data_IF_811576316243
#
_entry.id   IF_811576316243
#
_cell.length_a   1.000
_cell.length_b   1.000
_cell.length_c   1.000
_cell.angle_alpha   90.00
_cell.angle_beta   90.00
_cell.angle_gamma   90.00
#
_symmetry.space_group_name_H-M   'P 1'
#
loop_
_entity.id
_entity.type
_entity.pdbx_description
1 polymer ?
#
# COMPACT_ATOMS: atom_id res chain seq x y z
N UNK A 1 2.31 12.68 -0.06
CA UNK A 1 0.74 12.50 -0.74
C UNK A 1 -0.22 11.49 0.12
N UNK A 2 -1.07 11.70 0.55
CA UNK A 2 -1.94 10.67 1.41
C UNK A 2 -2.48 10.18 0.55
N UNK A 3 -2.29 8.71 0.55
CA UNK A 3 -3.22 7.55 -0.12
C UNK A 3 -4.78 7.96 0.24
N UNK A 4 -5.62 8.30 -0.71
CA UNK A 4 -6.88 8.34 -0.74
C UNK A 4 -8.09 7.67 -0.17
N UNK A 5 -7.38 6.35 -0.33
CA UNK A 5 -8.16 5.06 0.45
C UNK A 5 -7.92 5.01 2.08
N UNK A 6 -6.64 5.40 2.71
CA UNK A 6 -6.58 5.58 3.92
C UNK A 6 -7.20 6.90 4.44
N UNK A 7 -7.37 8.13 4.02
CA UNK A 7 -8.46 9.22 4.45
C UNK A 7 -9.95 8.91 4.48
N UNK A 8 -9.88 8.36 3.02
CA UNK A 8 -11.31 7.80 3.49
C UNK A 8 -11.89 7.17 4.88
N UNK A 9 -11.08 6.13 4.99
CA UNK A 9 -11.11 5.08 6.32
C UNK A 9 -10.88 6.11 8.10
N UNK A 10 -10.57 7.26 7.88
CA UNK A 10 -10.93 7.96 9.26
C UNK A 10 -12.17 8.35 9.18
N UNK A 11 -13.01 8.56 8.65
CA UNK A 11 -14.90 9.11 8.78
C UNK A 11 -15.13 7.88 9.54
N UNK A 12 -15.65 7.71 10.77
CA UNK A 12 -16.42 7.20 11.48
C UNK A 12 -18.16 7.16 11.44
N UNK A 13 -18.94 6.71 11.14
CA UNK A 13 -19.91 6.70 11.09
C UNK A 13 -20.17 6.06 12.71
N UNK A 14 -21.20 6.96 13.52
CA UNK A 14 -22.05 6.06 14.19
C UNK A 14 -22.44 4.90 14.19
N UNK A 15 -21.38 4.25 15.36
CA UNK A 15 -22.08 2.48 15.31
C UNK A 15 -21.23 1.67 14.45
N UNK A 16 -20.89 1.85 13.47
CA UNK A 16 -20.18 1.00 12.57
C UNK A 16 -18.64 1.01 11.83
N UNK A 17 -17.61 0.07 11.82
CA UNK A 17 -15.85 0.60 11.47
C UNK A 17 -16.30 0.39 9.78
N UNK A 18 -15.65 1.27 9.39
CA UNK A 18 -15.95 0.98 7.77
C UNK A 18 -14.50 -0.10 7.47
N UNK A 19 -14.71 -0.69 6.38
CA UNK A 19 -13.93 -1.69 5.55
C UNK A 19 -13.97 -1.33 4.50
N UNK A 20 -12.52 -1.47 3.37
CA UNK A 20 -12.09 -1.34 2.05
C UNK A 20 -11.92 -3.15 2.10
N UNK A 21 -12.48 -3.90 1.21
CA UNK A 21 -12.23 -5.58 0.90
C UNK A 21 -11.33 -5.36 -0.70
N UNK A 22 -10.79 -6.23 -0.40
CA UNK A 22 -10.47 -6.88 -2.30
C UNK A 22 -11.29 -7.43 -2.74
N UNK A 23 -11.07 -7.41 -4.47
CA UNK A 23 -12.17 -7.68 -4.69
C UNK A 23 -12.28 -9.55 -4.67
N UNK A 24 -11.30 -10.51 -4.65
CA UNK A 24 -11.04 -11.57 -4.17
C UNK A 24 -11.82 -11.83 -2.46
N UNK A 25 -11.58 -10.87 -2.07
CA UNK A 25 -13.07 -11.02 -0.57
C UNK A 25 -13.94 -10.69 -0.62
N UNK A 26 -14.61 -10.22 -1.02
CA UNK A 26 -16.00 -9.28 -1.73
C UNK A 26 -16.41 -10.56 -2.29
N UNK A 27 -15.85 -10.89 -3.18
CA UNK A 27 -16.47 -12.10 -4.33
C UNK A 27 -16.93 -13.58 -3.37
N UNK A 28 -15.80 -13.91 -2.11
CA UNK A 28 -15.79 -15.00 -1.53
C UNK A 28 -17.12 -14.94 -0.24
N UNK A 29 -17.20 -13.72 0.01
CA UNK A 29 -18.08 -13.41 1.14
C UNK A 29 -19.74 -12.65 0.15
N UNK A 30 -19.64 -12.84 -1.45
CA UNK A 30 -21.00 -12.27 -1.84
C UNK A 30 -20.98 -10.95 -1.32
N UNK A 31 -20.37 -9.96 -1.27
CA UNK A 31 -20.57 -8.56 -1.01
C UNK A 31 -20.36 -7.33 -1.33
N UNK A 32 -21.28 -6.20 -1.20
CA UNK A 32 -20.91 -4.96 -2.07
C UNK A 32 -20.64 -4.02 -1.59
N UNK A 33 -20.27 -3.13 -2.45
CA UNK A 33 -19.90 -1.48 -1.76
C UNK A 33 -21.50 -1.02 -0.54
N UNK A 34 -21.14 -0.92 0.17
CA UNK A 34 -21.97 -0.03 1.54
C UNK A 34 -22.88 -0.86 2.01
N UNK A 35 -22.92 -2.41 1.67
CA UNK A 35 -23.30 -3.45 2.88
C UNK A 35 -22.61 -3.61 3.97
N UNK A 36 -23.48 -4.34 4.82
CA UNK A 36 -22.64 -4.61 6.66
C UNK A 36 -22.62 -6.24 6.48
N UNK A 37 -21.50 -6.26 7.07
CA UNK A 37 -20.79 -7.91 7.71
C UNK A 37 -20.53 -7.73 8.84
N UNK A 38 -20.48 -8.59 9.55
CA UNK A 38 -20.14 -9.05 10.81
C UNK A 38 -18.71 -9.77 10.66
N UNK A 39 -18.23 -9.42 11.23
CA UNK A 39 -16.40 -9.68 11.45
C UNK A 39 -16.22 -10.34 12.48
N UNK A 40 -15.52 -11.53 12.73
CA UNK A 40 -15.73 -11.73 14.20
C UNK A 40 -13.82 -11.91 14.20
N UNK A 41 -13.29 -11.56 15.40
CA UNK A 41 -12.09 -12.39 15.76
C UNK A 41 -12.28 -13.43 17.44
N UNK A 42 -11.01 -14.45 16.89
CA UNK A 42 -10.96 -15.23 18.11
C UNK A 42 -9.69 -15.18 18.48
N UNK A 43 -9.23 -15.35 19.49
CA UNK A 43 -8.15 -15.32 20.53
C UNK A 43 -8.37 -17.27 21.51
N UNK A 44 -7.50 -17.08 21.92
CA UNK A 44 -7.31 -17.73 23.00
C UNK A 44 -6.16 -17.48 24.19
N UNK A 45 -6.93 -17.41 24.69
CA UNK A 45 -6.91 -16.48 26.13
C UNK A 45 -6.72 -17.75 27.42
N UNK A 46 -6.08 -17.32 28.20
CA UNK A 46 -5.70 -18.31 29.78
C UNK A 46 -6.75 -19.46 29.53
N UNK A 47 -6.35 -21.00 28.29
CA UNK A 47 -6.40 -21.46 28.02
C UNK A 47 -7.98 -21.63 27.80
N UNK A 48 -8.90 -20.64 27.75
CA UNK A 48 -10.31 -20.32 26.74
C UNK A 48 -10.73 -19.63 25.08
N UNK A 49 -11.34 -20.46 24.68
CA UNK A 49 -11.33 -19.91 23.45
C UNK A 49 -12.32 -18.54 23.03
N UNK A 50 -11.55 -17.09 23.45
CA UNK A 50 -12.96 -16.08 23.13
C UNK A 50 -13.31 -15.56 21.63
N UNK A 51 -14.02 -15.50 21.66
CA UNK A 51 -14.56 -14.84 20.49
C UNK A 51 -15.48 -13.16 20.45
N UNK A 52 -15.20 -12.53 20.04
CA UNK A 52 -15.48 -11.00 19.57
C UNK A 52 -16.30 -10.68 17.88
N UNK A 53 -17.22 -9.88 18.09
CA UNK A 53 -17.97 -9.36 16.78
C UNK A 53 -17.44 -8.29 16.68
N UNK A 54 -17.38 -7.57 15.44
CA UNK A 54 -17.66 -6.36 14.97
C UNK A 54 -18.07 -6.12 13.81
N UNK A 55 -19.31 -5.23 13.91
CA UNK A 55 -20.04 -4.43 12.95
C UNK A 55 -19.23 -3.77 11.63
N UNK A 56 -19.29 -4.21 10.84
CA UNK A 56 -17.95 -3.47 9.46
C UNK A 56 -19.14 -3.20 8.20
N UNK A 57 -18.80 -1.97 8.29
CA UNK A 57 -19.39 -1.20 6.35
C UNK A 57 -18.52 -1.60 5.49
N UNK A 58 -18.83 -1.78 4.21
CA UNK A 58 -17.92 -1.66 3.36
C UNK A 58 -18.37 -0.74 2.36
N UNK A 59 -17.15 -0.40 2.95
CA UNK A 59 -16.99 1.44 1.91
C UNK A 59 -16.93 1.26 0.23
N UNK A 60 -15.72 0.40 0.29
CA UNK A 60 -15.87 -0.04 -1.34
C UNK A 60 -14.89 -1.38 -1.40
N UNK A 61 -14.76 -1.55 -2.64
CA UNK A 61 -13.62 -2.67 -3.00
C UNK A 61 -12.84 -2.14 -4.20
N UNK A 62 -11.50 -2.83 -3.80
CA UNK A 62 -10.41 -2.37 -4.52
C UNK A 62 -10.30 -3.41 -5.88
N UNK A 63 -10.08 -3.08 -6.92
CA UNK A 63 -10.42 -4.35 -8.16
C UNK A 63 -9.26 -4.77 -8.30
N UNK A 64 -9.03 -5.95 -8.34
CA UNK A 64 -8.00 -7.10 -8.39
C UNK A 64 -6.71 -6.65 -9.28
N UNK A 65 -6.46 -5.90 -10.01
CA UNK A 65 -5.68 -4.83 -11.10
C UNK A 65 -4.73 -3.99 -9.61
N UNK A 66 -5.45 -3.63 -8.80
CA UNK A 66 -4.70 -2.90 -7.76
C UNK A 66 -4.22 -3.87 -6.69
N UNK A 67 -5.10 -5.06 -6.05
CA UNK A 67 -4.68 -5.54 -5.05
C UNK A 67 -4.96 -6.86 -5.73
N UNK A 68 -4.41 -7.84 -5.62
CA UNK A 68 -4.47 -9.26 -6.02
C UNK A 68 -4.30 -10.12 -4.89
N UNK A 69 -4.04 -9.99 -3.71
CA UNK A 69 -4.54 -10.24 -2.51
C UNK A 69 -5.43 -10.31 -1.74
N UNK A 70 -5.71 -11.33 -1.08
CA UNK A 70 -7.01 -11.35 -0.02
C UNK A 70 -6.83 -10.49 1.12
N UNK A 71 -6.94 -9.12 1.28
CA UNK A 71 -7.23 -8.39 2.55
C UNK A 71 -8.38 -7.58 2.47
N UNK A 72 -8.25 -6.94 3.86
CA UNK A 72 -9.24 -5.97 3.98
C UNK A 72 -8.53 -5.21 5.00
N UNK A 73 -8.90 -3.41 3.91
CA UNK A 73 -8.54 -2.42 4.86
C UNK A 73 -9.21 -1.78 5.82
N UNK A 74 -8.92 -1.73 7.23
CA UNK A 74 -9.54 -0.95 8.19
C UNK A 74 -8.78 0.42 8.83
N UNK A 75 -9.73 1.04 9.59
CA UNK A 75 -8.71 2.11 10.11
C UNK A 75 -7.62 1.56 11.46
N UNK A 76 -6.70 2.35 11.62
CA UNK A 76 -5.49 2.33 12.39
C UNK A 76 -6.16 2.16 13.73
N UNK A 77 -7.50 2.33 14.16
CA UNK A 77 -7.21 2.38 15.54
C UNK A 77 -8.17 0.80 16.00
N UNK A 78 -8.87 0.27 14.63
CA UNK A 78 -9.39 -1.18 14.73
C UNK A 78 -8.75 -1.78 15.06
N UNK A 79 -7.37 -1.89 13.70
CA UNK A 79 -6.18 -2.26 13.64
C UNK A 79 -5.69 -2.98 14.62
N UNK A 80 -5.39 -1.52 15.40
CA UNK A 80 -4.85 -1.52 16.96
C UNK A 80 -5.63 -2.28 17.84
N UNK A 81 -6.90 -2.22 17.65
CA UNK A 81 -7.72 -2.66 18.93
C UNK A 81 -7.89 -4.28 18.30
N UNK A 82 -7.99 -4.84 17.60
CA UNK A 82 -7.82 -6.04 17.18
C UNK A 82 -6.19 -6.55 17.50
N UNK A 83 -5.13 -5.94 16.94
CA UNK A 83 -4.02 -6.87 17.84
C UNK A 83 -3.98 -6.60 19.74
N UNK A 84 -4.85 -5.21 20.45
CA UNK A 84 -4.02 -5.80 21.59
C UNK A 84 -5.64 -6.92 22.02
N UNK A 85 -6.36 -6.86 21.46
CA UNK A 85 -7.64 -8.39 21.63
C UNK A 85 -6.78 -9.23 21.62
N UNK A 86 -5.99 -9.56 20.07
CA UNK A 86 -5.27 -10.88 20.14
C UNK A 86 -4.08 -11.36 21.24
N UNK A 87 -3.87 -10.15 21.26
CA UNK A 87 -2.49 -9.88 22.93
C UNK A 87 -2.95 -10.24 24.35
N UNK A 88 -4.52 -10.50 24.27
CA UNK A 88 -4.70 -10.83 25.40
C UNK A 88 -5.10 -9.08 26.60
N UNK A 89 -4.59 -8.29 25.93
CA UNK A 89 -5.32 -7.03 26.35
C UNK A 89 -6.64 -6.75 26.79
N UNK A 90 -7.10 -5.89 27.45
CA UNK A 90 -8.37 -5.19 27.11
C UNK A 90 -7.98 -4.21 26.40
N UNK A 91 -9.54 -4.13 25.25
CA UNK A 91 -10.14 -2.83 24.54
C UNK A 91 -11.48 -1.92 25.52
N UNK A 92 -11.19 -1.34 26.02
CA UNK A 92 -12.08 -0.66 26.72
C UNK A 92 -13.55 0.12 25.55
N UNK A 93 -13.05 0.52 24.89
CA UNK A 93 -14.10 1.30 23.33
C UNK A 93 -14.97 0.21 23.05
N UNK A 94 -14.42 -1.08 22.80
CA UNK A 94 -15.26 -1.93 22.28
C UNK A 94 -15.45 -2.91 23.23
N UNK A 95 -15.60 -2.92 24.61
CA UNK A 95 -16.30 -3.32 25.90
C UNK A 95 -15.28 -5.76 25.74
N UNK A 96 -14.03 -5.16 24.85
CA UNK A 96 -13.48 -6.41 24.68
C UNK A 96 -12.72 -6.74 26.22
N UNK A 97 -13.02 -7.94 26.81
CA UNK A 97 -12.56 -8.17 28.23
C UNK A 97 -10.88 -8.74 27.63
N UNK A 98 -10.17 -8.24 28.73
CA UNK A 98 -8.53 -8.85 28.61
C UNK A 98 -8.05 -8.35 29.51
N UNK A 99 -6.45 -8.09 30.07
CA UNK A 99 -5.56 -7.51 31.31
C UNK A 99 -5.41 -5.90 30.63
N UNK A 100 -5.80 -5.50 31.84
CA UNK A 100 -5.99 -3.94 31.78
C UNK A 100 -4.32 -3.05 32.00
N UNK A 101 -3.46 -3.84 32.36
CA UNK A 101 -2.43 -3.44 32.80
C UNK A 101 -0.95 -3.36 32.46
N UNK A 102 -1.04 -3.57 30.53
CA UNK A 102 -0.52 -3.41 30.11
C UNK A 102 -0.37 -2.67 28.78
N UNK A 103 1.06 -1.21 29.86
CA UNK A 103 1.25 -0.05 28.65
C UNK A 103 2.56 -0.48 28.58
N UNK A 104 2.51 -1.43 27.48
CA UNK A 104 3.73 -1.29 26.61
C UNK A 104 3.89 -0.40 25.60
N UNK A 105 5.10 -0.10 25.47
CA UNK A 105 5.45 1.13 24.19
C UNK A 105 5.02 -0.31 22.77
N UNK A 106 4.85 0.60 21.98
CA UNK A 106 4.58 -0.63 21.30
C UNK A 106 6.04 -0.47 19.65
N UNK A 107 6.52 -0.78 19.85
CA UNK A 107 7.49 -1.01 18.71
C UNK A 107 7.08 -1.33 17.17
N UNK A 108 7.22 -1.00 16.14
CA UNK A 108 6.81 -1.77 15.24
C UNK A 108 7.92 -1.78 13.95
N UNK A 109 7.95 -3.57 13.99
CA UNK A 109 9.00 -4.21 13.38
C UNK A 109 9.24 -3.36 12.33
N UNK A 110 8.29 -3.04 11.51
CA UNK A 110 8.67 -2.57 10.09
C UNK A 110 7.93 -1.29 9.46
N UNK A 111 8.17 -0.81 8.75
CA UNK A 111 7.56 0.56 8.57
C UNK A 111 7.58 0.01 6.61
N UNK A 112 6.29 1.29 5.90
CA UNK A 112 7.00 1.35 4.52
C UNK A 112 6.88 2.12 3.93
N UNK A 113 8.05 3.00 3.04
CA UNK A 113 8.23 4.22 2.88
C UNK A 113 8.32 4.33 1.17
N UNK A 114 7.43 5.78 0.68
CA UNK A 114 7.58 5.78 -0.61
C UNK A 114 8.67 6.62 -1.34
N UNK A 115 9.54 6.31 -1.80
CA UNK A 115 10.02 7.95 -2.63
C UNK A 115 9.31 8.57 -3.69
N UNK A 116 9.67 9.89 -3.69
CA UNK A 116 8.60 10.36 -4.58
C UNK A 116 8.71 10.30 -5.99
N UNK A 117 9.82 9.74 -6.00
CA UNK A 117 10.43 9.36 -7.72
C UNK A 117 11.13 8.27 -7.38
N UNK A 118 11.11 7.10 -8.88
CA UNK A 118 11.68 6.13 -8.60
C UNK A 118 13.31 6.29 -9.01
N UNK A 119 13.40 7.52 -9.47
CA UNK A 119 15.09 7.93 -9.52
C UNK A 119 16.32 8.12 -8.18
N UNK A 120 15.02 8.39 -7.09
CA UNK A 120 15.79 8.72 -5.43
C UNK A 120 15.60 7.45 -4.83
N UNK A 121 15.07 6.50 -5.20
CA UNK A 121 14.51 5.32 -4.78
C UNK A 121 16.30 4.76 -4.23
N UNK A 122 17.43 4.85 -5.02
CA UNK A 122 18.21 4.00 -4.61
C UNK A 122 19.50 5.17 -3.57
N UNK A 123 18.84 6.01 -3.74
CA UNK A 123 19.73 7.17 -2.69
C UNK A 123 18.91 7.26 -1.79
N UNK A 124 17.89 6.84 -1.12
CA UNK A 124 17.05 6.52 0.09
C UNK A 124 17.10 5.45 0.74
N UNK A 125 17.74 4.26 0.03
CA UNK A 125 18.05 3.02 0.38
C UNK A 125 19.38 3.63 0.86
N UNK A 126 20.39 3.85 -0.18
CA UNK A 126 21.54 4.19 0.59
C UNK A 126 21.75 4.95 2.44
N UNK A 127 20.97 5.79 2.37
CA UNK A 127 20.68 7.10 3.71
C UNK A 127 20.51 6.11 4.92
N UNK A 128 18.73 5.04 4.21
CA UNK A 128 18.70 4.55 5.48
C UNK A 128 19.23 3.12 6.04
N UNK A 129 20.33 2.93 4.45
CA UNK A 129 21.12 1.87 5.23
C UNK A 129 22.78 2.55 6.23
N UNK A 130 22.50 3.17 6.06
CA UNK A 130 23.76 4.09 6.63
C UNK A 130 23.40 4.07 8.30
N UNK A 131 22.08 4.42 8.16
CA UNK A 131 21.29 4.54 9.64
C UNK A 131 21.21 3.53 10.23
N UNK A 132 21.67 2.34 9.96
CA UNK A 132 21.68 0.65 10.43
C UNK A 132 20.09 0.10 9.85
N UNK A 133 19.59 0.62 9.13
CA UNK A 133 18.46 0.03 9.05
C UNK A 133 18.37 -0.62 7.52
N UNK A 134 17.62 -1.86 8.11
CA UNK A 134 17.82 -3.21 6.89
C UNK A 134 16.35 -2.84 5.98
N UNK A 135 16.87 -2.17 4.71
CA UNK A 135 15.58 -2.13 3.28
C UNK A 135 15.48 -3.30 2.51
N UNK A 136 14.44 -3.64 2.45
CA UNK A 136 14.25 -4.48 1.33
C UNK A 136 13.54 -3.63 -0.08
N UNK A 137 14.26 -3.51 -0.90
CA UNK A 137 13.60 -3.04 -1.96
C UNK A 137 14.11 -3.38 -3.60
N UNK A 138 13.30 -3.85 -4.06
CA UNK A 138 13.84 -3.97 -5.36
C UNK A 138 14.77 -3.41 -6.48
N UNK A 139 15.53 -2.64 -5.93
CA UNK A 139 16.42 -2.07 -7.08
C UNK A 139 17.31 -2.83 -8.25
N UNK A 140 17.27 -4.01 -8.00
CA UNK A 140 17.79 -4.54 -9.40
C UNK A 140 16.68 -4.00 -10.53
N UNK A 141 15.17 -4.25 -10.17
CA UNK A 141 14.38 -4.19 -11.22
C UNK A 141 14.26 -2.68 -11.64
N UNK A 142 14.38 -1.49 -10.59
CA UNK A 142 14.68 -0.53 -10.93
C UNK A 142 15.43 -0.31 -11.68
N UNK A 143 16.55 -0.63 -11.23
CA UNK A 143 17.48 -0.32 -11.95
C UNK A 143 17.59 -0.18 -13.89
N UNK A 144 16.90 -1.81 -13.92
CA UNK A 144 16.73 -2.35 -15.49
C UNK A 144 15.75 -1.33 -16.22
N UNK A 145 14.74 -0.49 -15.72
CA UNK A 145 13.30 0.34 -15.82
C UNK A 145 14.03 1.60 -16.24
N UNK A 146 14.70 1.79 -15.29
CA UNK A 146 16.18 3.34 -15.85
C UNK A 146 17.57 2.99 -16.88
N UNK A 147 17.80 1.79 -17.30
CA UNK A 147 18.89 2.05 -18.34
C UNK A 147 17.33 1.63 -19.76
N UNK A 148 16.07 0.81 -19.70
CA UNK A 148 15.50 1.08 -20.04
C UNK A 148 15.34 2.85 -21.00
N UNK A 149 14.52 3.31 -20.30
CA UNK A 149 14.59 4.79 -20.31
C UNK A 149 15.47 5.32 -21.14
N UNK A 150 16.94 5.06 -20.22
CA UNK A 150 17.71 5.91 -21.12
C UNK A 150 18.48 5.55 -22.52
N UNK A 151 18.71 4.08 -22.26
CA UNK A 151 18.69 3.48 -23.68
C UNK A 151 17.86 3.73 -25.27
N UNK A 152 15.99 4.20 -24.38
CA UNK A 152 15.34 4.41 -25.47
C UNK A 152 15.50 5.86 -25.79
N UNK A 153 15.81 7.14 -25.23
CA UNK A 153 16.42 8.80 -25.23
C UNK A 153 17.51 8.81 -26.16
N UNK A 154 18.98 7.59 -25.78
CA UNK A 154 19.87 7.54 -26.57
C UNK A 154 19.52 7.16 -27.99
N UNK A 155 18.54 6.39 -27.99
CA UNK A 155 18.02 5.65 -29.73
C UNK A 155 17.49 6.91 -30.23
N UNK A 156 16.46 7.76 -29.85
CA UNK A 156 15.55 8.94 -30.12
C UNK A 156 16.50 10.14 -30.98
N UNK A 157 17.36 10.40 -29.69
CA UNK A 157 18.53 11.59 -30.34
C UNK A 157 19.13 10.49 -31.71
N UNK A 158 20.16 9.76 -31.77
CA UNK A 158 20.55 9.04 -32.80
C UNK A 158 19.68 9.57 -33.97
N UNK A 159 18.36 9.15 -33.93
CA UNK A 159 17.21 8.87 -35.00
C UNK A 159 16.73 10.57 -35.56
N UNK A 160 16.81 11.40 -34.31
CA UNK A 160 16.86 12.81 -34.74
C UNK A 160 17.79 13.69 -35.59
N UNK A 161 18.85 13.08 -34.98
CA UNK A 161 20.35 14.00 -35.71
C UNK A 161 20.73 13.04 -36.89
N UNK A 162 20.27 12.01 -37.34
CA UNK A 162 20.23 11.09 -38.46
C UNK A 162 19.36 11.82 -39.62
N UNK A 163 18.09 12.31 -38.93
CA UNK A 163 16.69 12.58 -39.77
C UNK A 163 17.42 14.57 -40.23
N UNK A 164 17.67 15.23 -39.06
CA UNK A 164 17.94 16.37 -39.16
C UNK A 164 19.11 16.31 -40.26
N UNK A 165 20.28 16.07 -40.60
CA UNK A 165 21.19 15.54 -41.32
C UNK A 165 20.83 15.46 -42.21
N UNK A 166 20.44 14.52 -42.81
CA UNK A 166 19.30 14.14 -44.02
C UNK A 166 18.66 14.94 -44.14
N UNK A 167 17.68 15.80 -43.87
CA UNK A 167 17.03 17.19 -44.49
C UNK A 167 17.82 18.08 -44.68
N UNK A 168 18.99 18.60 -44.25
CA UNK A 168 19.43 19.38 -44.62
C UNK A 168 20.12 19.48 -45.80
N UNK A 169 20.66 18.09 -45.98
CA UNK A 169 21.55 17.89 -46.98
C UNK A 169 20.57 17.72 -48.22
N UNK A 170 19.42 17.17 -48.12
CA UNK A 170 18.15 17.33 -49.28
C UNK A 170 17.38 18.94 -49.61
N UNK A 171 18.21 19.91 -48.19
CA UNK A 171 17.61 21.12 -49.20
C UNK A 171 18.68 21.84 -49.74
N UNK A 172 20.32 21.15 -49.20
CA UNK A 172 21.30 21.80 -49.93
C UNK A 172 21.01 21.50 -51.41
N UNK A 173 20.80 20.18 -51.50
CA UNK A 173 21.00 19.81 -52.84
C UNK A 173 19.83 20.39 -53.97
N UNK A 174 18.47 20.71 -53.13
CA UNK A 174 17.28 21.42 -53.79
C UNK A 174 17.69 22.59 -54.21
N UNK A 175 18.45 23.30 -53.43
CA UNK A 175 19.02 25.13 -53.72
C UNK A 175 20.75 25.41 -54.65
N UNK A 176 20.87 23.83 -55.18
CA UNK A 176 21.94 23.26 -56.21
C UNK A 176 21.18 23.40 -56.96
N UNK A 177 20.35 23.01 -57.72
CA UNK A 177 19.84 22.43 -58.78
C UNK A 177 18.80 23.25 -58.97
#
# INVERSE_FOLDING_TARGET
EKDPLLEALKVKPEGFYQVILSDSIANKLNVQKGERIDGSLVRQFRGKRERVHIDLQVLDVAPANVISRSVAFVSLELLLATESFKDGRAVTELNWSGNINDKEVRDYPSFRMYARSIRNVENLVNELEQDGINVKANIAEIKTVQSIDQNLSIIFWIIACVGAVGFSFSLGASLWA
#
